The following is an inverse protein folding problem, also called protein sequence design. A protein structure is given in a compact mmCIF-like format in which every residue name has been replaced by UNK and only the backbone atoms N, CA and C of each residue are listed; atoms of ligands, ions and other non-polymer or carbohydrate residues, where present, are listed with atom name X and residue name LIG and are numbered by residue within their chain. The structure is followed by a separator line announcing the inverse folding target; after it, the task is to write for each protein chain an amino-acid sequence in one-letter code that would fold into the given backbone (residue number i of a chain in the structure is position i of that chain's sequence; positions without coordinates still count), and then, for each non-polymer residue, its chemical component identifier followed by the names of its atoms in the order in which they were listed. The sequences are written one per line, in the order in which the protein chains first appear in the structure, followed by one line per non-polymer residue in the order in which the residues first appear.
data_IF_968891408093
#
_entry.id   IF_968891408093
#
_cell.length_a   1.000
_cell.length_b   1.000
_cell.length_c   1.000
_cell.angle_alpha   90.00
_cell.angle_beta   90.00
_cell.angle_gamma   90.00
#
_symmetry.space_group_name_H-M   'P 1'
#
loop_
_entity.id
_entity.type
_entity.pdbx_description
1 polymer ?
#
# COMPACT_ATOMS: atom_id res chain seq x y z
N UNK A 1 5.27 -18.09 4.28
CA UNK A 1 6.22 -18.46 5.22
C UNK A 1 6.20 -19.99 5.05
N UNK A 2 5.66 -20.90 4.91
CA UNK A 2 6.22 -22.06 4.87
C UNK A 2 7.87 -22.37 4.23
N UNK A 3 7.81 -21.73 2.71
CA UNK A 3 9.21 -22.01 2.75
C UNK A 3 10.00 -21.20 3.23
N UNK A 4 10.00 -20.18 4.41
CA UNK A 4 10.81 -19.30 4.90
C UNK A 4 11.10 -19.85 6.31
N UNK A 5 10.34 -20.40 6.69
CA UNK A 5 10.27 -20.86 8.29
C UNK A 5 9.59 -22.09 8.76
N UNK A 6 10.37 -23.69 8.94
CA UNK A 6 9.96 -24.58 9.32
C UNK A 6 9.17 -24.64 10.37
N UNK A 7 9.12 -23.60 11.82
CA UNK A 7 8.34 -23.28 12.68
C UNK A 7 6.73 -23.30 12.53
N UNK A 8 6.81 -22.06 11.04
CA UNK A 8 5.31 -21.92 10.70
C UNK A 8 4.54 -23.53 10.07
N UNK A 9 5.34 -24.39 9.64
CA UNK A 9 5.02 -25.62 9.15
C UNK A 9 4.01 -26.27 10.18
N UNK A 10 4.91 -26.38 11.41
CA UNK A 10 5.02 -26.63 12.80
C UNK A 10 3.18 -26.50 13.77
N UNK A 11 3.38 -24.85 13.69
CA UNK A 11 2.55 -23.90 13.88
C UNK A 11 0.90 -24.34 13.23
N UNK A 12 0.86 -24.52 11.90
CA UNK A 12 -0.25 -25.23 11.35
C UNK A 12 -1.18 -26.09 11.64
N UNK A 13 -2.13 -25.57 11.81
CA UNK A 13 -3.10 -26.40 12.20
C UNK A 13 -4.64 -25.68 11.66
N UNK A 14 -5.77 -26.50 11.39
CA UNK A 14 -7.18 -26.06 11.46
C UNK A 14 -7.57 -25.26 12.23
N UNK A 15 -7.03 -25.68 13.42
CA UNK A 15 -7.81 -24.51 14.48
C UNK A 15 -6.78 -22.98 14.81
N UNK A 16 -5.33 -23.50 14.34
CA UNK A 16 -5.25 -21.88 14.31
C UNK A 16 -5.44 -20.92 12.90
N UNK A 17 -5.70 -21.98 11.64
CA UNK A 17 -6.47 -20.83 10.79
C UNK A 17 -7.83 -20.22 10.97
N UNK A 18 -8.30 -20.77 11.99
CA UNK A 18 -10.06 -20.37 12.11
C UNK A 18 -9.16 -19.28 13.54
N UNK A 19 -8.59 -19.34 14.36
CA UNK A 19 -7.96 -18.41 15.04
C UNK A 19 -7.75 -17.04 14.05
N UNK A 20 -6.97 -17.14 13.35
CA UNK A 20 -6.08 -16.09 12.11
C UNK A 20 -7.00 -15.47 11.66
N UNK A 21 -8.38 -16.52 11.15
CA UNK A 21 -9.59 -15.84 10.34
C UNK A 21 -9.92 -15.02 11.53
N UNK A 22 -10.72 -15.21 12.97
CA UNK A 22 -11.05 -14.36 13.49
C UNK A 22 -10.04 -13.17 14.10
N UNK A 23 -9.17 -13.38 14.45
CA UNK A 23 -8.52 -12.16 14.81
C UNK A 23 -8.08 -11.13 13.28
N UNK A 24 -8.15 -11.69 12.41
CA UNK A 24 -8.32 -10.83 11.13
C UNK A 24 -9.24 -10.16 10.73
N UNK A 25 -10.80 -10.49 11.51
CA UNK A 25 -11.73 -9.90 11.49
C UNK A 25 -12.29 -8.77 12.66
N UNK A 26 -11.18 -9.31 13.91
CA UNK A 26 -11.23 -8.10 14.82
C UNK A 26 -10.34 -7.05 13.90
N UNK A 27 -9.44 -7.39 13.90
CA UNK A 27 -8.43 -6.32 13.03
C UNK A 27 -9.22 -5.35 12.09
N UNK A 28 -9.83 -5.50 10.88
CA UNK A 28 -10.75 -5.18 10.21
C UNK A 28 -11.66 -4.27 10.97
N UNK A 29 -12.73 -4.85 11.42
CA UNK A 29 -13.93 -4.01 12.72
C UNK A 29 -12.72 -2.87 13.36
N UNK A 30 -11.55 -3.05 13.90
CA UNK A 30 -11.38 -2.08 14.38
C UNK A 30 -10.99 -0.43 13.61
N UNK A 31 -10.22 -1.24 12.79
CA UNK A 31 -10.29 0.03 11.87
C UNK A 31 -10.90 0.67 10.68
N UNK A 32 -12.22 -0.64 10.85
CA UNK A 32 -13.30 0.33 10.44
C UNK A 32 -14.01 1.59 9.87
N UNK A 33 -13.81 1.73 11.20
CA UNK A 33 -14.43 3.38 11.37
C UNK A 33 -13.70 4.31 11.13
N UNK A 34 -12.17 4.12 10.59
CA UNK A 34 -11.19 5.13 10.37
C UNK A 34 -11.71 4.99 8.67
N UNK A 35 -12.05 4.64 8.22
CA UNK A 35 -12.20 4.21 6.53
C UNK A 35 -13.67 5.14 6.22
N UNK A 36 -13.60 6.41 5.82
CA UNK A 36 -14.24 7.44 5.57
C UNK A 36 -15.29 6.11 4.18
N UNK A 37 -16.87 6.94 4.31
CA UNK A 37 -17.77 6.16 3.42
C UNK A 37 -17.77 6.50 1.89
N UNK A 38 -17.75 5.53 1.28
CA UNK A 38 -17.00 5.51 -0.54
C UNK A 38 -15.79 5.60 -0.29
N UNK A 39 -14.78 5.12 1.13
CA UNK A 39 -13.90 4.75 0.75
C UNK A 39 -13.10 3.61 0.69
N UNK A 40 -12.28 2.87 0.11
CA UNK A 40 -11.88 1.57 -0.40
C UNK A 40 -10.55 0.94 0.86
N UNK A 41 -10.88 -0.13 0.80
CA UNK A 41 -10.34 -1.06 1.61
C UNK A 41 -9.61 -1.81 0.73
N UNK A 42 -8.83 -2.60 0.73
CA UNK A 42 -7.91 -3.37 -0.27
C UNK A 42 -7.24 -4.51 1.21
N UNK A 43 -7.67 -5.24 1.67
CA UNK A 43 -8.05 -6.67 2.29
C UNK A 43 -7.02 -7.88 1.42
N UNK A 44 -5.55 -7.78 1.90
CA UNK A 44 -4.75 -8.90 1.65
C UNK A 44 -4.22 -9.95 2.78
N UNK A 45 -4.35 -11.07 2.24
CA UNK A 45 -3.18 -12.45 2.95
C UNK A 45 -2.54 -13.00 2.13
N UNK A 46 -1.13 -13.61 2.88
CA UNK A 46 -0.46 -14.62 2.20
C UNK A 46 -1.50 -16.10 2.11
N UNK A 47 -1.97 -16.14 2.51
CA UNK A 47 -2.51 -17.69 2.83
C UNK A 47 -3.35 -18.53 1.36
N UNK A 48 -3.26 -19.53 1.39
CA UNK A 48 -5.00 -20.22 0.22
C UNK A 48 -5.79 -20.92 0.72
N UNK A 49 -6.12 -20.62 2.31
CA UNK A 49 -7.30 -21.23 2.48
C UNK A 49 -8.21 -20.44 2.30
N UNK A 50 -9.78 -20.91 2.09
CA UNK A 50 -11.14 -19.87 2.07
C UNK A 50 -11.35 -18.89 3.10
N UNK A 51 -11.10 -19.54 4.25
CA UNK A 51 -11.25 -19.19 5.89
C UNK A 51 -10.85 -17.94 5.67
N UNK A 52 -9.66 -17.14 5.81
CA UNK A 52 -8.92 -16.48 5.63
C UNK A 52 -8.74 -15.05 5.04
N UNK A 53 -9.56 -16.12 3.44
CA UNK A 53 -9.58 -15.43 2.25
C UNK A 53 -10.91 -14.94 1.56
N UNK A 54 -11.61 -15.56 1.20
CA UNK A 54 -12.96 -15.34 0.74
C UNK A 54 -13.72 -15.52 1.74
N UNK A 55 -14.03 -16.28 2.68
CA UNK A 55 -14.79 -16.03 3.50
C UNK A 55 -14.94 -14.67 4.47
N UNK A 56 -13.42 -13.88 4.77
CA UNK A 56 -13.25 -12.74 5.38
C UNK A 56 -13.85 -11.92 4.59
N UNK A 57 -13.39 -11.43 3.17
CA UNK A 57 -13.67 -10.78 2.47
C UNK A 57 -15.40 -10.73 2.60
N UNK A 58 -15.78 -11.66 2.25
CA UNK A 58 -17.44 -11.77 2.20
C UNK A 58 -17.85 -11.35 3.69
N UNK A 59 -17.68 -11.90 4.37
CA UNK A 59 -17.65 -11.06 5.83
C UNK A 59 -18.07 -9.96 5.95
N UNK A 60 -16.60 -8.80 5.70
CA UNK A 60 -16.15 -7.57 5.04
C UNK A 60 -17.63 -7.07 4.77
N UNK A 61 -17.90 -7.52 3.26
CA UNK A 61 -18.79 -6.85 2.40
C UNK A 61 -20.32 -7.14 3.28
N UNK A 62 -20.50 -8.14 4.15
CA UNK A 62 -22.28 -8.26 4.69
C UNK A 62 -21.97 -7.33 5.72
N UNK A 63 -20.96 -8.12 6.68
CA UNK A 63 -21.47 -7.50 8.14
C UNK A 63 -21.12 -6.04 8.13
N UNK A 64 -19.60 -5.16 7.46
CA UNK A 64 -19.26 -4.26 7.85
C UNK A 64 -20.12 -2.84 6.55
N UNK A 65 -21.06 -3.32 5.55
CA UNK A 65 -21.46 -3.04 4.54
C UNK A 65 -20.46 -2.82 3.65
N UNK A 66 -20.16 -3.36 2.73
CA UNK A 66 -19.35 -2.91 1.93
C UNK A 66 -19.64 -3.50 0.48
N UNK A 67 -19.31 -2.88 -0.39
CA UNK A 67 -19.38 -3.38 -2.05
C UNK A 67 -17.99 -4.05 -2.58
N UNK A 68 -17.87 -5.17 -3.13
CA UNK A 68 -17.03 -5.46 -4.12
C UNK A 68 -16.46 -4.41 -5.38
N UNK A 69 -15.43 -4.49 -5.57
CA UNK A 69 -14.96 -3.48 -6.42
C UNK A 69 -13.85 -4.21 -7.31
N UNK A 70 -14.37 -3.95 -8.68
CA UNK A 70 -13.66 -4.78 -9.70
C UNK A 70 -12.40 -4.25 -10.20
N UNK A 71 -11.20 -5.01 -10.18
CA UNK A 71 -10.03 -4.67 -10.96
C UNK A 71 -10.25 -4.88 -12.36
N UNK A 72 -9.84 -4.35 -13.41
CA UNK A 72 -9.46 -4.84 -14.80
C UNK A 72 -8.36 -5.48 -15.05
N UNK A 73 -7.98 -6.86 -15.13
CA UNK A 73 -7.08 -7.76 -14.84
C UNK A 73 -6.78 -7.94 -16.39
N UNK A 74 -5.66 -8.41 -16.49
CA UNK A 74 -5.09 -8.80 -18.28
C UNK A 74 -5.16 -10.22 -17.76
N UNK A 75 -5.51 -10.97 -18.83
CA UNK A 75 -5.42 -12.39 -19.03
C UNK A 75 -3.72 -13.17 -18.82
N UNK A 76 -3.02 -12.01 -19.65
CA UNK A 76 -1.41 -12.44 -19.71
C UNK A 76 -1.01 -12.48 -17.97
N UNK A 77 -1.55 -11.62 -17.18
CA UNK A 77 -1.40 -12.06 -15.63
C UNK A 77 -1.46 -13.29 -14.60
N UNK A 78 -2.34 -13.84 -15.63
CA UNK A 78 -2.67 -15.80 -14.85
C UNK A 78 -2.98 -15.32 -13.70
N UNK A 79 -3.88 -14.25 -13.30
CA UNK A 79 -4.47 -14.04 -11.67
C UNK A 79 -6.11 -15.08 -11.76
N UNK A 80 -5.52 -15.79 -10.68
CA UNK A 80 -7.11 -16.89 -10.37
C UNK A 80 -7.89 -15.77 -9.45
N UNK A 81 -9.45 -16.01 -10.13
CA UNK A 81 -10.66 -15.23 -9.39
C UNK A 81 -10.73 -16.03 -7.49
N UNK A 82 -11.79 -16.26 -7.46
CA UNK A 82 -12.50 -16.70 -6.52
C UNK A 82 -12.39 -17.59 -6.71
N UNK A 83 -12.40 -18.92 -5.63
CA UNK A 83 -12.37 -20.42 -5.43
C UNK A 83 -13.57 -20.38 -5.06
N UNK A 84 -14.54 -19.81 -4.18
CA UNK A 84 -15.63 -20.07 -3.66
C UNK A 84 -16.86 -19.37 -4.55
N UNK A 85 -17.00 -18.52 -5.08
CA UNK A 85 -17.92 -17.28 -5.41
C UNK A 85 -17.59 -16.46 -6.32
N UNK A 86 -18.43 -15.95 -7.24
CA UNK A 86 -18.30 -14.97 -8.22
C UNK A 86 -17.96 -13.60 -8.01
N UNK A 87 -17.37 -13.20 -6.69
CA UNK A 87 -17.21 -12.49 -6.45
C UNK A 87 -16.01 -11.77 -6.64
N UNK A 88 -15.78 -10.12 -7.13
CA UNK A 88 -14.19 -9.98 -8.40
C UNK A 88 -13.38 -10.15 -6.31
N UNK A 89 -12.34 -11.87 -6.51
CA UNK A 89 -11.32 -11.46 -5.52
C UNK A 89 -10.21 -12.32 -6.84
N UNK A 90 -8.67 -11.65 -5.90
CA UNK A 90 -7.67 -12.11 -6.91
C UNK A 90 -7.11 -12.89 -6.16
N UNK A 91 -6.33 -13.92 -6.88
CA UNK A 91 -5.29 -14.82 -6.34
C UNK A 91 -4.15 -14.47 -7.09
N UNK A 92 -2.94 -15.02 -6.33
CA UNK A 92 -1.70 -14.66 -6.80
C UNK A 92 -0.92 -16.32 -6.99
N UNK A 93 -1.15 -17.11 -7.23
CA UNK A 93 -0.90 -18.36 -7.02
C UNK A 93 0.69 -18.88 -7.82
N UNK A 94 1.71 -19.14 -6.85
CA UNK A 94 2.93 -19.29 -7.16
C UNK A 94 3.08 -20.20 -8.39
N UNK A 95 4.04 -20.03 -9.23
CA UNK A 95 3.96 -20.69 -10.57
C UNK A 95 3.12 -20.56 -11.89
N UNK A 96 1.71 -19.91 -11.27
CA UNK A 96 1.33 -18.82 -12.11
C UNK A 96 1.43 -17.41 -12.37
N UNK A 97 1.61 -17.01 -11.24
CA UNK A 97 2.02 -15.59 -11.14
C UNK A 97 3.36 -15.84 -10.72
N UNK A 98 4.10 -14.52 -10.63
CA UNK A 98 5.64 -14.11 -10.26
C UNK A 98 5.25 -13.96 -8.98
N UNK A 99 6.01 -14.42 -7.77
CA UNK A 99 5.67 -13.70 -6.57
C UNK A 99 5.89 -15.25 -5.58
N UNK A 100 5.28 -14.62 -4.26
CA UNK A 100 5.57 -15.86 -2.92
C UNK A 100 4.01 -16.19 -2.88
N UNK A 101 2.92 -16.03 -3.56
CA UNK A 101 1.22 -15.98 -3.24
C UNK A 101 1.20 -14.94 -2.38
N UNK A 102 -0.48 -14.03 -3.17
CA UNK A 102 -1.07 -13.70 -2.42
C UNK A 102 -2.56 -14.06 -2.43
N UNK A 103 -3.47 -13.42 -1.82
CA UNK A 103 -5.15 -12.96 -2.03
C UNK A 103 -5.06 -11.64 -1.72
N UNK A 104 -6.17 -11.10 -2.55
CA UNK A 104 -6.32 -9.56 -2.32
C UNK A 104 -8.15 -9.53 -2.86
N UNK A 105 -8.86 -8.59 -2.07
CA UNK A 105 -10.02 -8.14 -2.86
C UNK A 105 -10.22 -6.91 -2.42
N UNK A 106 -10.72 -6.30 -3.16
CA UNK A 106 -10.74 -4.71 -3.10
C UNK A 106 -12.30 -4.05 -2.66
N UNK A 107 -12.56 -3.65 -1.45
CA UNK A 107 -13.85 -3.07 -0.97
C UNK A 107 -14.11 -1.71 -1.08
N UNK A 108 -15.04 -1.39 -1.38
CA UNK A 108 -15.72 0.04 -1.09
C UNK A 108 -16.82 -0.02 -0.19
N UNK A 109 -16.51 0.56 1.18
CA UNK A 109 -17.36 1.33 2.18
C UNK A 109 -18.62 1.73 1.72
N UNK A 110 -19.98 1.19 1.78
CA UNK A 110 -21.22 1.83 1.88
C UNK A 110 -21.46 3.05 2.23
N UNK A 111 -21.84 3.85 1.75
CA UNK A 111 -21.91 5.23 2.08
C UNK A 111 -21.81 6.81 0.78
N UNK A 112 -22.58 7.64 1.05
CA UNK A 112 -22.12 8.83 0.18
C UNK A 112 -20.53 9.09 0.27
N UNK A 113 -19.82 9.22 -0.86
CA UNK A 113 -18.39 9.01 -1.14
C UNK A 113 -18.07 10.72 -0.20
N UNK A 114 -17.77 10.86 1.01
CA UNK A 114 -17.32 12.10 1.53
C UNK A 114 -16.61 12.85 0.36
N UNK A 115 -17.21 13.89 0.07
CA UNK A 115 -15.74 14.60 -1.11
C UNK A 115 -14.83 15.15 -0.31
N UNK A 116 -14.06 13.71 -0.04
CA UNK A 116 -12.25 14.72 0.04
C UNK A 116 -12.41 15.37 -0.69
N UNK A 117 -11.33 16.88 -0.08
CA UNK A 117 -11.16 17.88 -0.77
C UNK A 117 -10.22 17.14 -1.61
N UNK A 118 -10.04 16.77 -3.20
CA UNK A 118 -8.63 16.22 -3.50
C UNK A 118 -7.58 17.01 -3.27
N UNK A 119 -6.06 16.23 -2.54
CA UNK A 119 -5.26 17.05 -2.26
C UNK A 119 -5.32 18.45 -3.32
N UNK A 120 -5.74 19.53 -2.28
CA UNK A 120 -5.76 20.94 -2.91
C UNK A 120 -4.34 21.12 -3.75
N UNK A 121 -4.24 21.43 -4.92
CA UNK A 121 -3.24 22.54 -4.92
C UNK A 121 -2.58 23.43 -3.70
N UNK A 122 -3.20 23.20 -2.82
CA UNK A 122 -2.81 24.29 -1.95
C UNK A 122 -1.39 23.57 -1.37
N UNK A 123 -0.10 24.31 -1.35
CA UNK A 123 0.83 23.66 -0.54
C UNK A 123 0.85 22.77 0.79
N UNK A 124 1.07 21.85 0.97
CA UNK A 124 1.18 20.90 2.11
C UNK A 124 1.54 21.62 3.41
N UNK A 125 0.85 22.18 4.48
CA UNK A 125 0.55 23.09 5.30
C UNK A 125 1.63 22.39 6.09
N UNK A 126 2.88 23.20 6.12
CA UNK A 126 3.93 23.08 6.91
C UNK A 126 3.52 23.12 8.35
N UNK A 127 3.56 21.57 9.19
CA UNK A 127 3.15 22.69 10.33
C UNK A 127 4.32 23.25 11.06
N UNK A 128 3.47 24.40 11.96
CA UNK A 128 4.31 25.10 12.88
C UNK A 128 5.06 24.40 14.12
N UNK A 129 6.39 24.94 13.97
CA UNK A 129 7.05 24.72 15.30
C UNK A 129 5.97 24.77 16.91
N UNK A 130 5.59 25.71 16.76
CA UNK A 130 4.29 26.08 18.03
C UNK A 130 3.30 25.19 17.84
N UNK A 131 2.86 24.30 16.94
CA UNK A 131 1.68 23.51 16.42
C UNK A 131 2.03 22.03 17.27
N UNK A 132 3.34 21.95 17.06
CA UNK A 132 4.02 20.69 17.73
C UNK A 132 4.34 20.67 19.17
N UNK A 133 4.30 22.12 20.25
CA UNK A 133 4.35 22.05 21.55
C UNK A 133 3.65 21.30 22.10
N UNK A 134 4.84 20.19 23.01
CA UNK A 134 4.06 19.60 24.07
C UNK A 134 3.80 17.96 23.24
N UNK A 135 4.05 17.90 22.10
CA UNK A 135 3.68 16.30 21.49
C UNK A 135 5.98 15.80 21.14
N UNK A 136 5.26 14.57 21.46
CA UNK A 136 6.51 13.54 20.66
C UNK A 136 6.61 13.24 19.82
N UNK A 137 7.21 14.11 18.40
CA UNK A 137 7.09 13.96 17.30
C UNK A 137 8.01 12.62 16.53
N UNK A 138 7.74 11.67 16.85
CA UNK A 138 8.67 10.48 16.58
C UNK A 138 8.93 10.42 14.93
N UNK A 139 8.34 11.44 13.96
CA UNK A 139 8.74 11.69 12.46
C UNK A 139 7.62 12.45 12.23
N UNK A 140 8.11 13.39 10.82
CA UNK A 140 6.96 14.28 10.11
C UNK A 140 7.35 13.70 9.04
N UNK A 141 6.35 14.37 8.07
CA UNK A 141 6.38 14.71 6.68
C UNK A 141 7.31 14.37 5.90
N UNK A 142 7.35 15.53 5.24
CA UNK A 142 8.65 16.21 4.19
C UNK A 142 9.55 16.70 5.10
N UNK A 143 10.78 16.83 5.18
CA UNK A 143 11.53 17.87 5.64
C UNK A 143 12.01 18.57 4.77
N UNK A 144 12.92 19.86 5.51
CA UNK A 144 13.42 20.74 4.97
C UNK A 144 14.35 20.57 4.10
N UNK A 145 14.83 21.21 2.87
CA UNK A 145 16.01 20.77 2.16
C UNK A 145 17.27 21.67 2.66
N UNK A 146 18.64 20.85 3.13
CA UNK A 146 19.64 21.11 3.30
C UNK A 146 19.88 22.31 2.25
N UNK A 147 20.48 23.31 2.94
CA UNK A 147 21.18 24.71 2.41
C UNK A 147 22.73 24.12 2.80
N UNK A 148 23.58 23.96 1.26
CA UNK A 148 24.81 24.19 1.00
C UNK A 148 25.36 25.26 0.75
N UNK A 149 26.46 25.89 1.21
CA UNK A 149 26.60 27.20 0.32
C UNK A 149 25.47 28.00 -0.30
N UNK A 150 25.53 28.22 -1.51
CA UNK A 150 25.07 28.33 -2.61
C UNK A 150 23.54 27.33 -2.72
N UNK A 151 24.01 26.31 -2.85
CA UNK A 151 23.32 25.20 -3.60
C UNK A 151 22.11 24.74 -2.10
N UNK A 152 20.57 24.11 -2.82
CA UNK A 152 20.03 23.44 -2.10
C UNK A 152 19.68 22.13 -2.56
N UNK A 153 20.26 21.32 -1.49
CA UNK A 153 19.53 20.05 -1.58
C UNK A 153 18.52 19.46 -1.42
N UNK A 154 17.39 18.75 -1.82
CA UNK A 154 16.28 18.22 -1.43
C UNK A 154 16.40 17.10 -0.60
N UNK A 155 15.62 16.98 0.40
CA UNK A 155 15.66 15.76 1.31
C UNK A 155 14.87 14.46 1.03
N UNK A 156 15.31 13.27 0.82
CA UNK A 156 14.81 11.91 0.46
C UNK A 156 13.37 12.06 0.99
N UNK A 157 12.48 12.77 1.67
CA UNK A 157 11.14 12.47 1.63
C UNK A 157 10.55 13.42 1.27
N UNK A 158 11.25 14.95 0.71
CA UNK A 158 10.90 15.77 -0.38
C UNK A 158 10.85 15.10 -1.77
N UNK A 159 11.95 14.03 -1.96
CA UNK A 159 11.90 13.39 -3.33
C UNK A 159 10.64 12.18 -3.88
N UNK A 160 10.55 11.40 -2.33
CA UNK A 160 9.73 10.43 -2.28
C UNK A 160 8.47 10.94 -2.06
N UNK A 161 7.98 12.22 -1.81
CA UNK A 161 6.93 13.02 -2.14
C UNK A 161 5.88 12.80 -3.28
N UNK A 162 4.37 13.27 -3.11
CA UNK A 162 3.78 12.94 -3.97
C UNK A 162 3.34 14.30 -4.66
N UNK A 163 4.15 15.56 -4.04
CA UNK A 163 4.00 16.67 -4.49
C UNK A 163 5.72 17.04 -4.68
N UNK A 164 6.52 16.38 -5.12
CA UNK A 164 8.10 16.95 -5.24
C UNK A 164 8.28 18.67 -5.85
N UNK A 165 8.62 19.24 -5.31
CA UNK A 165 8.71 20.77 -6.19
C UNK A 165 9.84 20.82 -7.04
N UNK A 166 9.94 20.36 -7.78
CA UNK A 166 11.35 20.07 -9.10
C UNK A 166 11.33 21.16 -9.37
N UNK A 167 11.04 22.00 -9.46
CA UNK A 167 11.18 23.48 -9.67
C UNK A 167 12.56 24.35 -9.32
N UNK A 168 12.63 23.78 -7.94
CA UNK A 168 13.41 24.18 -6.67
C UNK A 168 14.65 23.55 -6.62
N UNK A 169 14.97 22.63 -7.50
CA UNK A 169 16.25 22.14 -7.81
C UNK A 169 16.66 21.89 -9.21
N UNK A 170 18.08 21.44 -9.30
CA UNK A 170 19.09 21.77 -11.20
C UNK A 170 18.52 19.80 -10.78
N UNK A 171 17.43 19.89 -11.77
CA UNK A 171 17.13 18.28 -12.26
C UNK A 171 17.55 17.84 -13.53
N UNK A 172 17.97 16.77 -13.84
CA UNK A 172 18.30 16.23 -15.33
C UNK A 172 17.72 14.76 -15.22
N UNK A 173 17.01 14.23 -16.29
CA UNK A 173 16.19 13.66 -17.00
C UNK A 173 17.04 12.49 -16.94
N UNK A 174 17.27 11.28 -16.62
CA UNK A 174 18.07 10.38 -17.00
C UNK A 174 17.53 9.40 -17.82
N UNK A 175 17.68 8.01 -18.88
CA UNK A 175 17.43 7.32 -19.29
C UNK A 175 17.15 5.79 -18.42
N UNK A 176 16.51 4.76 -18.81
CA UNK A 176 16.60 3.21 -17.76
C UNK A 176 17.98 3.26 -17.71
N UNK A 177 18.84 2.37 -18.45
CA UNK A 177 20.01 2.27 -17.93
C UNK A 177 20.53 2.97 -16.89
N UNK A 178 20.99 4.54 -17.35
CA UNK A 178 21.47 5.20 -16.08
C UNK A 178 20.88 5.29 -15.05
N UNK A 179 19.54 5.44 -14.77
CA UNK A 179 19.00 4.90 -13.67
C UNK A 179 19.17 4.02 -12.86
N UNK A 180 18.93 2.32 -13.66
CA UNK A 180 19.52 1.67 -12.87
C UNK A 180 21.05 1.26 -12.69
N UNK A 181 21.84 1.82 -13.08
CA UNK A 181 23.33 2.37 -13.24
C UNK A 181 23.53 3.39 -11.65
N UNK A 182 22.73 4.35 -11.53
CA UNK A 182 22.78 5.10 -10.78
C UNK A 182 22.44 4.27 -9.28
N UNK A 183 20.96 3.77 -8.95
CA UNK A 183 20.66 3.05 -8.37
C UNK A 183 21.63 1.67 -7.42
N UNK A 184 22.09 1.20 -8.92
CA UNK A 184 23.32 0.55 -8.03
C UNK A 184 24.48 0.52 -7.96
N UNK A 185 24.48 2.60 -7.60
CA UNK A 185 25.80 2.88 -6.94
C UNK A 185 26.56 3.11 -7.92
N UNK A 186 26.64 2.71 -9.71
CA UNK A 186 27.79 2.51 -10.15
C UNK A 186 27.84 4.45 -10.84
N UNK A 187 28.55 4.83 -11.56
CA UNK A 187 28.89 6.03 -11.75
C UNK A 187 28.37 5.69 -13.47
N UNK A 188 27.67 7.49 -13.40
CA UNK A 188 26.90 7.56 -14.83
C UNK A 188 27.31 9.02 -15.19
N UNK A 189 27.06 9.06 -16.17
CA UNK A 189 27.92 10.48 -17.40
C UNK A 189 26.04 11.12 -17.60
N UNK A 190 26.14 12.31 -16.84
CA UNK A 190 25.15 13.01 -17.33
C UNK A 190 25.25 13.64 -18.37
N UNK A 191 24.03 14.17 -18.65
CA UNK A 191 23.84 14.97 -20.18
C UNK A 191 24.54 15.98 -19.83
N UNK A 192 24.93 16.73 -20.72
CA UNK A 192 25.68 18.60 -20.35
C UNK A 192 24.19 19.46 -20.11
N UNK A 193 24.13 20.38 -19.44
CA UNK A 193 23.36 21.08 -19.20
C UNK A 193 23.27 22.06 -20.41
#
# INVERSE_FOLDING_TARGET
MFRKDEGAIEEWSPANVAKCAQLQREIVRDIWPCLNDGGHLIYSTCTFNAHEDEENANWIAQELGADFVSIPIKPEWNITGSLTDGHPMYRFIPGKTRGEGLFMAVLRKRGAADTLPRPSDKPLVAWKEKDLKGLHVLAHGVNAPLQKGKDLIPDISEALSILPHKERYAAVDVDYPAAIAYLRREAITLPPQ
#
